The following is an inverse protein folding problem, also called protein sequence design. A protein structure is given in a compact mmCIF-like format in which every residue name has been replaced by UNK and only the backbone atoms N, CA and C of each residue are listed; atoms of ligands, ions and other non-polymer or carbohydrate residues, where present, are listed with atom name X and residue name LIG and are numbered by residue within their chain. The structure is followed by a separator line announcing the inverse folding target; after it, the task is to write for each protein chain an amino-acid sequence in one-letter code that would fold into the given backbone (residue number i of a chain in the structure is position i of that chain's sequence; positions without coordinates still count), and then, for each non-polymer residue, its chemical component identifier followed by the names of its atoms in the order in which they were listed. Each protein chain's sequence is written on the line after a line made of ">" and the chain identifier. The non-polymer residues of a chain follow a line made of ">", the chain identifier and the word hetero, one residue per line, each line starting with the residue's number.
data_IF_299463879984
#
_entry.id   IF_299463879984
#
_cell.length_a   1.000
_cell.length_b   1.000
_cell.length_c   1.000
_cell.angle_alpha   90.00
_cell.angle_beta   90.00
_cell.angle_gamma   90.00
#
_symmetry.space_group_name_H-M   'P 1'
#
loop_
_entity.id
_entity.type
_entity.pdbx_description
1 polymer ?
#
# COMPACT_ATOMS: atom_id res chain seq x y z
N UNK A 1 1.04 -3.48 9.58
CA UNK A 1 0.58 -1.91 8.66
C UNK A 1 2.10 -1.22 9.97
N UNK A 2 3.22 -1.40 9.00
CA UNK A 2 4.59 -0.49 9.54
C UNK A 2 4.74 0.01 7.91
N UNK A 3 4.75 -1.11 7.07
CA UNK A 3 5.63 -0.76 5.68
C UNK A 3 4.64 0.32 4.63
N UNK A 4 3.63 0.52 5.36
CA UNK A 4 2.31 1.20 4.06
C UNK A 4 2.80 2.79 4.77
N UNK A 5 2.43 2.21 6.45
CA UNK A 5 2.57 3.81 6.87
C UNK A 5 4.31 4.62 6.52
N UNK A 6 5.26 3.82 6.36
CA UNK A 6 6.46 4.24 6.24
C UNK A 6 6.82 4.86 5.12
N UNK A 7 6.39 4.19 3.65
CA UNK A 7 5.80 4.50 2.27
C UNK A 7 4.97 5.76 2.44
N UNK A 8 3.67 6.04 3.00
CA UNK A 8 2.85 6.79 2.88
C UNK A 8 3.87 8.18 3.35
N UNK A 9 4.36 8.34 4.93
CA UNK A 9 4.94 9.11 5.30
C UNK A 9 6.19 9.54 4.46
N UNK A 10 6.86 8.71 4.17
CA UNK A 10 8.37 9.06 3.53
C UNK A 10 8.57 9.17 2.19
N UNK A 11 8.05 8.80 1.61
CA UNK A 11 7.43 8.23 -0.35
C UNK A 11 6.35 9.14 -0.91
N UNK A 12 5.14 9.26 -0.47
CA UNK A 12 4.08 9.40 -1.13
C UNK A 12 3.72 10.66 -1.40
N UNK A 13 3.58 11.20 0.32
CA UNK A 13 3.69 12.66 0.27
C UNK A 13 4.96 13.05 -0.62
N UNK A 14 5.72 13.08 -0.60
CA UNK A 14 6.88 13.95 -1.07
C UNK A 14 6.84 13.97 -2.70
N UNK A 15 6.47 12.52 -3.09
CA UNK A 15 5.96 12.89 -4.56
C UNK A 15 4.47 13.21 -5.07
N UNK A 16 3.81 13.59 -4.13
CA UNK A 16 2.83 14.07 -4.40
C UNK A 16 2.84 15.62 -4.62
N UNK A 17 3.73 16.40 -3.40
CA UNK A 17 4.36 17.81 -3.26
C UNK A 17 4.95 18.28 -5.01
N UNK A 18 5.72 17.09 -5.43
CA UNK A 18 6.60 17.28 -6.04
C UNK A 18 5.30 17.03 -7.52
N UNK A 19 4.62 16.42 -8.22
CA UNK A 19 3.50 16.35 -9.03
C UNK A 19 2.65 17.84 -9.03
N UNK A 20 2.44 18.17 -7.33
CA UNK A 20 2.01 19.95 -7.73
C UNK A 20 2.42 20.55 -7.92
N UNK A 21 4.12 20.42 -7.43
CA UNK A 21 4.87 21.58 -8.38
C UNK A 21 4.86 21.71 -9.52
N UNK A 22 4.78 20.40 -10.59
CA UNK A 22 5.20 20.44 -12.22
C UNK A 22 4.02 21.18 -12.54
N UNK A 23 2.91 20.86 -11.70
CA UNK A 23 1.28 21.10 -12.30
C UNK A 23 1.47 22.83 -12.01
N UNK A 24 1.81 23.00 -11.55
CA UNK A 24 1.92 24.61 -11.13
C UNK A 24 2.87 25.23 -12.49
N UNK A 25 4.03 24.72 -12.41
CA UNK A 25 4.91 24.92 -13.68
C UNK A 25 4.43 24.88 -15.36
N UNK A 26 3.57 23.81 -15.22
CA UNK A 26 2.86 23.39 -16.56
C UNK A 26 1.03 23.11 -16.35
N UNK A 27 0.52 24.07 -15.84
CA UNK A 27 -0.92 24.00 -15.28
C UNK A 27 -1.79 23.31 -16.64
N UNK A 28 -1.53 23.30 -18.15
CA UNK A 28 -2.07 22.51 -19.10
C UNK A 28 -1.92 20.91 -18.60
N UNK A 29 -0.97 20.45 -18.17
CA UNK A 29 -0.68 19.30 -18.31
C UNK A 29 -1.04 18.59 -17.09
N UNK A 30 -2.96 18.79 -16.79
CA UNK A 30 -3.56 18.12 -15.85
C UNK A 30 -3.64 16.35 -15.85
N UNK A 31 -3.60 15.67 -16.77
CA UNK A 31 -3.52 14.41 -17.02
C UNK A 31 -2.60 14.06 -16.59
N UNK A 32 -1.17 14.16 -16.84
CA UNK A 32 -0.01 13.86 -16.01
C UNK A 32 0.07 13.98 -14.24
N UNK A 33 -0.49 15.10 -13.86
CA UNK A 33 -0.75 14.84 -12.58
C UNK A 33 -1.45 14.13 -12.11
N UNK A 34 -2.77 14.26 -12.38
CA UNK A 34 -4.14 12.91 -12.46
C UNK A 34 -3.47 11.77 -12.34
N UNK A 35 -2.65 11.27 -13.51
CA UNK A 35 -1.75 9.51 -13.41
C UNK A 35 -1.22 9.33 -12.44
N UNK A 36 -0.12 10.87 -12.01
CA UNK A 36 1.23 10.58 -10.91
C UNK A 36 0.61 10.13 -9.58
N UNK A 37 -0.45 10.88 -9.31
CA UNK A 37 -1.36 10.74 -8.31
C UNK A 37 -2.03 9.39 -7.69
N UNK A 38 -2.57 9.34 -8.91
CA UNK A 38 -3.18 7.90 -9.14
C UNK A 38 -2.52 6.62 -8.78
N UNK A 39 -0.97 6.99 -9.39
CA UNK A 39 0.03 5.62 -9.33
C UNK A 39 0.35 5.85 -7.96
N UNK A 40 1.08 6.44 -7.01
CA UNK A 40 1.24 6.88 -5.92
C UNK A 40 -0.13 6.12 -4.72
N UNK A 41 -1.06 6.49 -4.77
CA UNK A 41 -2.47 6.04 -4.22
C UNK A 41 -2.42 4.20 -4.58
N UNK A 42 -2.34 4.01 -5.76
CA UNK A 42 -2.45 2.49 -6.21
C UNK A 42 -1.22 1.61 -5.55
N UNK A 43 0.03 2.50 -5.16
CA UNK A 43 1.19 1.67 -4.77
C UNK A 43 0.91 1.41 -3.10
N UNK A 44 0.34 2.90 -2.61
CA UNK A 44 0.59 2.62 -1.33
C UNK A 44 -1.21 1.76 -1.11
N UNK A 45 -1.64 1.23 -1.66
CA UNK A 45 -3.05 0.66 -1.53
C UNK A 45 -2.64 -1.14 -1.70
N UNK A 46 -1.53 -1.61 -2.37
CA UNK A 46 -0.93 -2.28 -2.71
C UNK A 46 -0.42 -3.09 -1.19
N UNK A 47 0.59 -1.87 -0.47
CA UNK A 47 1.28 -2.10 0.58
C UNK A 47 0.37 -2.44 1.65
N UNK A 48 -0.63 -1.72 1.83
CA UNK A 48 -1.69 -1.55 2.69
C UNK A 48 -2.25 -3.27 2.64
N UNK A 49 -2.53 -3.27 1.59
CA UNK A 49 -3.54 -4.79 1.01
C UNK A 49 -2.70 -5.93 1.38
N UNK A 50 -0.86 -5.91 0.99
CA UNK A 50 0.19 -6.81 1.41
C UNK A 50 0.45 -6.93 2.77
N UNK A 51 -0.37 -6.23 3.79
CA UNK A 51 0.11 -6.02 5.26
C UNK A 51 -0.59 -6.69 5.63
N UNK A 52 -2.09 -6.33 5.68
CA UNK A 52 -3.59 -7.16 5.97
C UNK A 52 -3.12 -8.47 5.72
N UNK A 53 -3.34 -8.90 4.83
CA UNK A 53 -2.68 -10.45 3.83
C UNK A 53 -2.13 -11.27 5.09
N UNK A 54 -0.45 -10.52 4.93
CA UNK A 54 0.64 -10.82 5.97
C UNK A 54 -0.36 -11.17 7.56
N UNK A 55 -0.91 -10.09 7.95
CA UNK A 55 -1.64 -10.19 9.04
C UNK A 55 -2.25 -11.05 9.23
N UNK A 56 -3.38 -11.50 8.59
CA UNK A 56 -4.34 -12.61 8.22
C UNK A 56 -3.70 -13.87 8.16
N UNK A 57 -2.80 -14.39 7.40
CA UNK A 57 -1.70 -15.18 7.50
C UNK A 57 -1.40 -15.49 8.97
N UNK A 58 -0.83 -14.87 9.58
CA UNK A 58 -0.22 -14.94 10.39
C UNK A 58 -1.41 -15.41 11.86
N UNK A 59 -2.54 -14.74 11.40
CA UNK A 59 -3.66 -14.64 12.74
C UNK A 59 -4.16 -16.12 12.35
N UNK A 60 -4.43 -16.86 11.43
CA UNK A 60 -4.55 -17.92 10.98
C UNK A 60 -3.47 -19.32 11.15
N UNK A 61 -2.26 -18.85 11.29
CA UNK A 61 -1.06 -19.80 11.34
C UNK A 61 -1.12 -19.80 12.94
N UNK A 62 -1.36 -18.93 14.00
CA UNK A 62 -1.13 -18.78 15.15
C UNK A 62 -3.07 -19.23 16.04
N UNK A 63 -3.67 -19.48 15.42
CA UNK A 63 -5.31 -20.03 16.18
C UNK A 63 -5.00 -21.20 16.72
N UNK A 64 -5.05 -21.24 17.74
CA UNK A 64 -4.95 -22.64 18.64
C UNK A 64 -6.54 -23.58 18.12
N UNK A 65 -7.73 -22.91 18.34
CA UNK A 65 -8.73 -23.60 18.37
C UNK A 65 -8.72 -24.10 16.45
N UNK A 66 -7.92 -23.15 15.41
CA UNK A 66 -8.19 -24.01 14.03
C UNK A 66 -7.62 -24.99 14.36
N UNK A 67 -6.30 -25.21 14.55
CA UNK A 67 -5.37 -26.44 14.55
C UNK A 67 -6.02 -27.28 15.58
N UNK A 68 -6.85 -27.35 16.04
CA UNK A 68 -7.46 -28.52 16.70
C UNK A 68 -8.29 -29.31 15.87
N UNK A 69 -9.14 -29.00 14.72
CA UNK A 69 -9.83 -29.28 13.77
C UNK A 69 -8.88 -29.43 12.25
N UNK A 70 -7.86 -27.96 12.42
CA UNK A 70 -7.35 -28.20 10.91
C UNK A 70 -5.71 -27.93 10.89
N UNK A 71 -4.92 -28.88 10.06
CA UNK A 71 -3.31 -28.73 9.83
C UNK A 71 -3.40 -28.03 8.79
N UNK A 72 -1.93 -27.40 8.44
CA UNK A 72 -1.62 -26.52 7.01
C UNK A 72 -0.85 -27.58 6.40
N UNK A 73 -1.35 -27.84 5.17
CA UNK A 73 -0.71 -29.00 4.16
C UNK A 73 0.52 -27.78 3.76
N UNK A 74 1.50 -28.78 3.81
CA UNK A 74 2.85 -27.93 2.96
C UNK A 74 2.95 -28.99 1.58
N UNK A 75 3.01 -28.56 0.25
CA UNK A 75 3.59 -28.68 -1.01
C UNK A 75 4.98 -28.51 -0.80
#
# INVERSE_FOLDING_TARGET
>A
MVNSVKYFNEVCIKKIYELSAELAENPKDFASYVKGVTDQLSKLGVEIIKETLEEFDSIIRESTERKEEWYVERR
#
